data_IF_114069374904
#
_entry.id   IF_114069374904
#
_cell.length_a   1.000
_cell.length_b   1.000
_cell.length_c   1.000
_cell.angle_alpha   90.00
_cell.angle_beta   90.00
_cell.angle_gamma   90.00
#
_symmetry.space_group_name_H-M   'P 1'
#
loop_
_entity.id
_entity.type
_entity.pdbx_description
1 polymer ?
#
# COMPACT_ATOMS: atom_id res chain seq x y z
N UNK A 1 15.04 45.97 -36.06
CA UNK A 1 14.38 45.00 -35.87
C UNK A 1 14.88 43.46 -35.45
N UNK A 2 14.61 43.11 -33.94
CA UNK A 2 15.84 42.18 -33.23
C UNK A 2 14.53 41.37 -33.01
N UNK A 3 13.67 40.08 -33.52
CA UNK A 3 13.03 39.38 -32.51
C UNK A 3 14.16 38.72 -31.62
N UNK A 4 13.41 38.98 -30.50
CA UNK A 4 13.77 38.03 -29.15
C UNK A 4 13.01 36.55 -29.06
N UNK A 5 13.24 35.56 -29.29
CA UNK A 5 12.92 34.64 -29.08
C UNK A 5 13.11 34.17 -27.26
N UNK A 6 11.83 34.32 -26.44
CA UNK A 6 11.43 33.93 -25.61
C UNK A 6 11.42 32.44 -25.44
N UNK A 7 12.25 31.93 -24.91
CA UNK A 7 11.99 29.94 -24.49
C UNK A 7 11.15 30.25 -23.87
N UNK A 8 10.08 29.89 -23.44
CA UNK A 8 9.19 29.40 -22.64
C UNK A 8 9.92 28.16 -21.82
N UNK A 9 10.53 27.98 -20.86
CA UNK A 9 11.25 26.83 -20.07
C UNK A 9 9.99 26.04 -19.28
N UNK A 10 9.36 25.21 -19.68
CA UNK A 10 8.39 24.23 -19.39
C UNK A 10 9.36 23.71 -18.68
N UNK A 11 8.89 23.57 -16.97
CA UNK A 11 9.89 23.30 -15.87
C UNK A 11 8.87 21.70 -15.52
N UNK A 12 9.05 20.77 -16.42
CA UNK A 12 8.70 19.31 -15.96
C UNK A 12 8.95 19.32 -14.47
N UNK A 13 7.89 19.10 -13.65
CA UNK A 13 8.48 18.93 -11.95
C UNK A 13 7.88 17.34 -12.13
N UNK A 14 9.19 17.06 -12.41
CA UNK A 14 9.04 15.23 -12.01
C UNK A 14 9.36 14.78 -10.61
N UNK A 15 8.17 15.17 -10.22
CA UNK A 15 7.96 14.55 -8.84
C UNK A 15 9.02 13.37 -8.55
N UNK A 16 9.89 13.59 -7.80
CA UNK A 16 10.71 12.08 -7.17
C UNK A 16 10.08 11.83 -6.32
N UNK A 17 8.91 10.45 -6.05
CA UNK A 17 8.87 10.74 -5.14
C UNK A 17 9.40 10.18 -4.08
N UNK A 18 9.64 11.17 -3.12
CA UNK A 18 10.93 10.36 -1.85
C UNK A 18 10.25 9.45 -1.41
N UNK A 19 11.12 8.33 -1.52
CA UNK A 19 10.80 6.72 -0.78
C UNK A 19 10.81 7.20 0.96
N UNK A 20 9.50 7.09 0.96
CA UNK A 20 9.22 7.04 2.06
C UNK A 20 9.97 6.77 3.37
N UNK A 21 11.01 7.69 4.07
CA UNK A 21 12.16 7.12 5.16
C UNK A 21 12.10 5.89 6.47
N UNK A 22 10.18 5.94 6.65
CA UNK A 22 10.19 4.83 6.86
C UNK A 22 10.36 3.43 6.54
N UNK A 23 10.67 3.15 5.76
CA UNK A 23 11.00 1.79 4.94
C UNK A 23 12.49 2.00 5.00
N UNK A 24 13.27 1.55 5.73
CA UNK A 24 14.97 1.14 5.25
C UNK A 24 14.71 -0.08 4.48
N UNK A 25 16.03 -0.63 3.73
CA UNK A 25 16.02 -2.00 2.78
C UNK A 25 15.75 -3.09 4.48
N UNK A 26 15.26 -4.12 3.87
CA UNK A 26 15.43 -5.35 4.17
C UNK A 26 16.39 -5.91 4.78
N UNK A 27 16.96 -6.04 5.60
CA UNK A 27 18.04 -6.45 6.30
C UNK A 27 19.14 -8.10 5.52
N UNK A 28 19.67 -7.92 5.21
CA UNK A 28 21.05 -8.94 4.08
C UNK A 28 20.17 -9.86 5.31
N UNK A 29 19.80 -10.75 6.54
CA UNK A 29 19.79 -11.62 6.84
C UNK A 29 18.20 -12.19 7.56
N UNK A 30 17.06 -11.76 7.08
CA UNK A 30 15.95 -11.80 7.74
C UNK A 30 15.10 -11.71 6.46
N UNK A 31 14.27 -12.80 6.34
CA UNK A 31 13.27 -12.81 5.51
C UNK A 31 12.40 -11.60 5.65
N UNK A 32 12.43 -10.68 4.26
CA UNK A 32 11.62 -9.44 4.57
C UNK A 32 10.87 -9.52 3.43
N UNK A 33 9.71 -8.65 3.12
CA UNK A 33 9.15 -8.67 2.02
C UNK A 33 8.36 -6.67 2.46
N UNK A 34 8.36 -5.56 1.55
CA UNK A 34 7.80 -5.12 1.36
C UNK A 34 6.73 -4.96 0.31
N UNK A 35 5.20 -4.79 0.70
CA UNK A 35 4.62 -4.68 -0.18
C UNK A 35 3.72 -3.49 -0.36
N UNK A 36 2.92 -3.01 -1.80
CA UNK A 36 2.31 -2.03 -1.69
C UNK A 36 0.94 -2.95 -2.44
N UNK A 37 -0.14 -2.53 -1.96
CA UNK A 37 -1.96 -3.73 -2.28
C UNK A 37 -2.54 -2.26 -2.64
N UNK A 38 -2.67 -2.46 -4.32
CA UNK A 38 -4.14 -0.89 -4.76
C UNK A 38 -5.29 -2.40 -4.83
N UNK A 39 -6.13 -1.58 -4.18
CA UNK A 39 -7.67 -2.34 -4.93
C UNK A 39 -8.94 -2.09 -4.57
N UNK A 40 -9.81 -2.21 -5.07
CA UNK A 40 -11.24 -1.69 -4.86
C UNK A 40 -12.00 -3.27 -4.16
N UNK A 41 -13.07 -2.64 -3.53
CA UNK A 41 -14.19 -3.66 -3.18
C UNK A 41 -15.22 -3.22 -3.72
N UNK A 42 -16.02 -4.53 -3.84
CA UNK A 42 -17.28 -4.18 -4.41
C UNK A 42 -18.43 -5.43 -3.58
N UNK A 43 -19.68 -4.73 -3.56
CA UNK A 43 -20.73 -5.56 -3.04
C UNK A 43 -21.60 -5.81 -4.44
N UNK A 44 -21.95 -6.68 -4.79
CA UNK A 44 -23.09 -7.04 -5.97
C UNK A 44 -22.73 -5.97 -7.37
N UNK A 45 -21.49 -5.73 -7.71
CA UNK A 45 -20.75 -5.55 -9.00
C UNK A 45 -20.98 -3.93 -8.47
N UNK A 46 -21.39 -3.34 -7.30
CA UNK A 46 -21.16 -1.95 -7.05
C UNK A 46 -19.80 -1.86 -6.35
N UNK A 47 -19.09 -0.90 -6.36
CA UNK A 47 -17.75 -0.10 -5.37
C UNK A 47 -18.82 -0.21 -3.93
N UNK A 48 -18.03 -0.85 -2.92
CA UNK A 48 -18.41 -0.75 -1.60
C UNK A 48 -17.63 0.38 -0.87
N UNK A 49 -18.36 1.26 -0.79
CA UNK A 49 -17.75 2.80 0.21
C UNK A 49 -18.64 3.36 1.08
N UNK A 50 -19.78 2.52 1.45
CA UNK A 50 -20.54 3.31 2.15
C UNK A 50 -20.20 2.49 3.53
N UNK A 51 -20.23 2.98 4.39
CA UNK A 51 -20.41 2.25 5.92
C UNK A 51 -18.79 2.03 6.49
N UNK A 52 -18.67 1.18 7.91
CA UNK A 52 -17.06 1.04 8.08
C UNK A 52 -17.02 0.06 7.89
N UNK A 53 -15.82 0.30 6.57
CA UNK A 53 -15.12 -0.93 6.14
C UNK A 53 -13.54 -0.67 6.04
N UNK A 54 -12.51 -1.61 6.38
CA UNK A 54 -11.25 -2.21 6.46
C UNK A 54 -10.90 -3.04 5.59
N UNK A 55 -9.44 -3.05 5.07
CA UNK A 55 -8.40 -3.74 4.57
C UNK A 55 -7.04 -4.06 5.68
N UNK A 56 -6.69 -5.29 5.99
CA UNK A 56 -5.89 -5.02 6.96
C UNK A 56 -4.99 -6.08 6.33
N UNK A 57 -3.97 -6.03 6.27
CA UNK A 57 -2.55 -6.79 5.83
C UNK A 57 -1.93 -7.68 7.47
N UNK A 58 -1.96 -8.84 6.77
CA UNK A 58 -1.39 -9.93 8.30
C UNK A 58 -0.36 -10.42 7.94
N UNK A 59 0.24 -10.94 8.60
CA UNK A 59 1.82 -11.70 8.45
C UNK A 59 1.45 -13.21 9.34
N UNK A 60 1.30 -14.12 9.19
CA UNK A 60 1.30 -15.09 9.41
C UNK A 60 3.05 -16.12 9.48
N UNK A 61 3.14 -15.80 10.90
CA UNK A 61 3.84 -16.64 12.15
C UNK A 61 3.52 -17.97 12.26
N UNK A 62 4.68 -18.91 12.74
CA UNK A 62 3.93 -20.27 13.38
C UNK A 62 3.63 -20.34 14.56
N UNK A 63 3.28 -18.71 15.43
CA UNK A 63 2.68 -18.72 16.53
C UNK A 63 1.43 -17.71 16.63
N UNK A 64 1.76 -16.32 16.38
CA UNK A 64 0.25 -15.37 16.25
C UNK A 64 0.43 -14.65 15.34
N UNK A 65 -0.21 -14.75 14.25
CA UNK A 65 -0.36 -13.58 13.45
C UNK A 65 -0.65 -12.03 13.89
N UNK A 66 0.88 -11.70 13.05
CA UNK A 66 0.69 -10.01 13.05
C UNK A 66 0.28 -9.11 12.41
N UNK A 67 -0.63 -8.37 13.15
CA UNK A 67 -1.53 -7.00 12.00
C UNK A 67 -0.02 -6.16 11.35
N UNK A 68 0.53 -6.19 10.26
CA UNK A 68 1.20 -5.07 9.67
C UNK A 68 0.52 -3.86 9.19
N UNK A 69 -0.43 -3.54 9.05
CA UNK A 69 -0.84 -2.53 8.64
C UNK A 69 -2.37 -2.53 8.49
N UNK A 70 -3.32 -1.72 8.25
CA UNK A 70 -4.74 -1.54 8.04
C UNK A 70 -5.28 -0.23 7.70
N UNK A 71 -6.03 -0.26 6.51
CA UNK A 71 -6.38 1.05 6.27
C UNK A 71 -8.07 0.83 5.57
N UNK A 72 -8.71 1.96 6.03
CA UNK A 72 -9.68 2.58 5.82
C UNK A 72 -9.98 2.05 4.26
N UNK A 73 -11.28 1.71 3.69
CA UNK A 73 -11.54 1.67 2.32
C UNK A 73 -12.39 3.36 2.34
N UNK A 74 -11.71 3.70 0.81
CA UNK A 74 -12.97 5.35 0.72
C UNK A 74 -14.60 5.08 0.09
N UNK A 75 -14.69 6.15 0.05
CA UNK A 75 -16.16 6.38 -0.41
C UNK A 75 -16.56 5.76 -1.99
N UNK A 76 -15.21 5.47 -2.85
CA UNK A 76 -15.31 4.83 -3.99
C UNK A 76 -15.11 3.12 -4.01
N UNK A 77 -15.37 3.08 -2.82
CA UNK A 77 -14.58 1.46 -2.77
C UNK A 77 -13.35 1.05 -2.57
N UNK A 78 -12.26 2.16 -3.12
CA UNK A 78 -10.98 1.89 -3.57
C UNK A 78 -9.97 1.82 -1.75
N UNK A 79 -8.98 1.24 -1.74
CA UNK A 79 -7.76 1.56 -0.71
C UNK A 79 -6.28 1.56 -1.24
N UNK A 80 -5.47 2.13 -0.42
CA UNK A 80 -3.93 1.87 -1.04
C UNK A 80 -3.45 0.92 0.30
N UNK A 81 -3.13 0.08 0.85
CA UNK A 81 -2.26 -0.65 2.04
C UNK A 81 -0.49 -0.58 1.15
N UNK A 82 0.37 -0.18 2.48
CA UNK A 82 1.40 -0.31 2.28
C UNK A 82 1.89 -1.05 3.78
N UNK A 83 2.64 -2.03 3.79
CA UNK A 83 3.45 -2.75 4.66
C UNK A 83 4.14 -3.68 4.35
N UNK A 84 5.37 -3.39 5.73
CA UNK A 84 6.41 -4.30 5.69
C UNK A 84 6.45 -5.43 6.57
N UNK A 85 6.51 -6.62 6.45
CA UNK A 85 6.99 -7.98 7.29
C UNK A 85 8.30 -8.21 7.27
N UNK A 86 8.64 -9.07 8.54
CA UNK A 86 10.40 -9.30 8.70
C UNK A 86 10.11 -10.85 9.66
N UNK A 87 10.40 -11.76 9.46
CA UNK A 87 10.96 -12.78 9.66
C UNK A 87 12.00 -13.29 10.15
N UNK A 88 12.64 -13.97 10.75
CA UNK A 88 13.36 -14.95 11.21
C UNK A 88 13.39 -16.02 10.22
N UNK A 89 14.99 -16.46 9.69
CA UNK A 89 15.00 -17.24 8.61
C UNK A 89 14.54 -18.92 8.66
N UNK A 90 14.28 -18.92 10.24
CA UNK A 90 13.81 -20.43 10.43
C UNK A 90 12.11 -20.72 9.85
N UNK A 91 11.54 -19.30 10.28
CA UNK A 91 10.05 -18.84 9.76
C UNK A 91 9.30 -18.84 8.34
N UNK A 92 8.41 -19.43 8.27
CA UNK A 92 7.53 -18.80 6.80
C UNK A 92 7.68 -17.24 6.85
N UNK A 93 7.51 -16.80 5.75
CA UNK A 93 7.30 -14.97 5.67
C UNK A 93 5.63 -15.44 4.84
N UNK A 94 4.41 -15.45 5.30
CA UNK A 94 3.11 -15.35 4.88
C UNK A 94 2.45 -14.18 5.02
N UNK A 95 1.92 -13.71 3.83
CA UNK A 95 1.09 -12.22 4.14
C UNK A 95 -0.26 -13.13 3.35
N UNK A 96 -0.71 -12.07 4.13
CA UNK A 96 -2.49 -12.27 3.42
C UNK A 96 -3.39 -11.44 4.00
N UNK A 97 -4.54 -10.97 3.51
CA UNK A 97 -5.47 -9.49 3.85
C UNK A 97 -6.57 -10.49 3.95
N UNK A 98 -7.12 -9.77 5.30
CA UNK A 98 -8.36 -9.39 5.79
C UNK A 98 -9.18 -8.49 5.46
N UNK A 99 -10.38 -9.07 4.72
CA UNK A 99 -11.19 -7.43 4.16
C UNK A 99 -12.61 -7.88 5.23
N UNK A 100 -12.92 -6.40 5.89
CA UNK A 100 -13.89 -6.41 6.77
C UNK A 100 -14.58 -5.54 6.30
N UNK A 101 -16.01 -5.87 5.44
CA UNK A 101 -17.21 -4.89 4.75
C UNK A 101 -18.58 -4.76 5.55
N UNK A 102 -19.17 -4.13 5.36
CA UNK A 102 -21.21 -4.30 5.51
C UNK A 102 -21.50 -4.51 4.44
N UNK A 103 -21.00 -5.22 3.30
CA UNK A 103 -21.81 -5.82 2.54
C UNK A 103 -22.90 -6.72 3.13
N UNK A 104 -23.95 -6.94 2.78
CA UNK A 104 -25.01 -7.54 3.52
C UNK A 104 -26.55 -7.50 2.77
#
# INVERSE_FOLDING_TARGET
MHLAFVAVGIVLFVGVHAKNPLFPRCPLFDKCAVVTIDGTLFCDQQPSGAGPQYVELWEDDNTVDDLVSRVQVNDNGTFRLEGRAQEFFTEGLGLFLKVFSTCG
#
